data_IF_146303997487
#
_entry.id   IF_146303997487
#
_cell.length_a   1.000
_cell.length_b   1.000
_cell.length_c   1.000
_cell.angle_alpha   90.00
_cell.angle_beta   90.00
_cell.angle_gamma   90.00
#
_symmetry.space_group_name_H-M   'P 1'
#
loop_
_entity.id
_entity.type
_entity.pdbx_description
1 polymer ?
#
# COMPACT_ATOMS: atom_id res chain seq x y z
N UNK A 1 -16.51 5.74 10.18
CA UNK A 1 -16.27 4.57 10.97
C UNK A 1 -16.37 3.10 10.32
N UNK A 2 -17.17 2.90 8.93
CA UNK A 2 -17.18 1.80 8.22
C UNK A 2 -15.80 0.84 8.20
N UNK A 3 -14.44 2.16 7.75
CA UNK A 3 -13.45 0.87 7.21
C UNK A 3 -12.36 1.22 8.58
N UNK A 4 -12.75 1.26 9.69
CA UNK A 4 -11.64 1.60 10.96
C UNK A 4 -10.69 0.54 10.93
N UNK A 5 -11.24 -0.85 10.52
CA UNK A 5 -10.78 -2.23 11.14
C UNK A 5 -10.81 -3.23 9.60
N UNK A 6 -10.70 -2.63 8.94
CA UNK A 6 -10.58 -3.54 7.64
C UNK A 6 -9.19 -4.06 8.02
N UNK A 7 -9.52 -5.63 7.34
CA UNK A 7 -8.38 -6.56 6.98
C UNK A 7 -7.54 -6.52 5.95
N UNK A 8 -6.08 -6.68 5.91
CA UNK A 8 -6.01 -6.58 4.13
C UNK A 8 -6.16 -7.26 3.09
N UNK A 9 -7.00 -8.26 3.44
CA UNK A 9 -8.16 -9.46 2.17
C UNK A 9 -8.73 -8.38 2.15
N UNK A 10 -9.80 -8.27 3.32
CA UNK A 10 -11.17 -7.10 2.99
C UNK A 10 -10.43 -5.60 2.11
N UNK A 11 -9.71 -5.57 2.28
CA UNK A 11 -9.46 -4.12 1.45
C UNK A 11 -8.93 -4.43 0.31
N UNK A 12 -8.62 -4.99 -0.20
CA UNK A 12 -8.22 -5.77 -1.56
C UNK A 12 -9.29 -6.01 -2.03
N UNK A 13 -10.75 -7.07 -1.96
CA UNK A 13 -11.82 -7.40 -2.43
C UNK A 13 -12.61 -6.19 -2.23
N UNK A 14 -12.51 -5.24 -1.44
CA UNK A 14 -13.58 -3.80 -2.05
C UNK A 14 -12.74 -3.17 -3.12
N UNK A 15 -10.90 -2.62 -3.44
CA UNK A 15 -10.79 -2.14 -4.48
C UNK A 15 -11.22 -3.20 -5.53
N UNK A 16 -10.50 -4.08 -5.96
CA UNK A 16 -11.26 -4.82 -6.74
C UNK A 16 -12.38 -5.12 -7.60
N UNK A 17 -13.32 -4.77 -6.98
CA UNK A 17 -14.65 -4.09 -7.23
C UNK A 17 -14.56 -2.78 -8.05
N UNK A 18 -13.64 -2.06 -7.72
CA UNK A 18 -13.83 -1.07 -8.69
C UNK A 18 -13.72 -1.27 -10.16
N UNK A 19 -14.54 -0.77 -11.25
CA UNK A 19 -14.71 -1.28 -12.39
C UNK A 19 -13.63 -0.82 -13.28
N UNK A 20 -13.25 0.57 -13.07
CA UNK A 20 -11.93 1.13 -13.63
C UNK A 20 -10.57 1.00 -13.05
N UNK A 21 -9.58 0.10 -13.69
CA UNK A 21 -8.28 -0.25 -13.30
C UNK A 21 -7.46 0.89 -12.75
N UNK A 22 -7.40 1.88 -13.85
CA UNK A 22 -6.97 2.81 -13.56
C UNK A 22 -7.66 3.86 -11.89
N UNK A 23 -8.48 4.05 -11.48
CA UNK A 23 -9.01 4.01 -10.52
C UNK A 23 -8.81 3.49 -9.19
N UNK A 24 -8.64 1.79 -9.29
CA UNK A 24 -8.40 1.81 -7.65
C UNK A 24 -7.37 1.70 -7.11
N UNK A 25 -5.74 2.13 -7.75
CA UNK A 25 -5.17 2.73 -7.00
C UNK A 25 -5.34 4.19 -6.15
N UNK A 26 -6.40 5.29 -6.57
CA UNK A 26 -6.80 6.36 -5.83
C UNK A 26 -8.06 5.76 -4.71
N UNK A 27 -8.94 5.01 -5.62
CA UNK A 27 -9.70 4.30 -4.07
C UNK A 27 -8.98 3.63 -2.92
N UNK A 28 -7.98 3.21 -3.30
CA UNK A 28 -7.09 2.47 -2.53
C UNK A 28 -6.77 3.14 -1.34
N UNK A 29 -6.12 4.31 -1.72
CA UNK A 29 -5.20 5.39 -1.00
C UNK A 29 -6.86 6.40 -0.43
N UNK A 30 -7.84 6.47 -0.61
CA UNK A 30 -8.82 7.24 -0.40
C UNK A 30 -9.14 6.00 1.25
N UNK A 31 -9.75 5.16 0.69
CA UNK A 31 -9.66 4.04 1.95
C UNK A 31 -8.87 3.86 3.43
N UNK A 32 -7.33 4.14 2.25
CA UNK A 32 -5.89 3.53 3.35
C UNK A 32 -5.67 4.97 4.78
N UNK A 33 -6.42 5.99 3.86
CA UNK A 33 -6.17 6.95 5.37
C UNK A 33 -7.55 7.01 6.16
N UNK A 34 -8.62 6.38 5.77
CA UNK A 34 -9.43 5.99 7.10
C UNK A 34 -9.33 4.38 8.04
N UNK A 35 -8.54 3.83 8.02
CA UNK A 35 -7.68 2.91 8.50
C UNK A 35 -6.86 3.22 9.88
N UNK A 36 -7.54 2.55 10.39
CA UNK A 36 -7.03 3.40 12.07
C UNK A 36 -5.47 2.79 11.62
N UNK A 37 -5.66 1.36 11.57
CA UNK A 37 -3.62 0.31 11.91
C UNK A 37 -3.80 -0.46 10.57
N UNK A 38 -3.81 0.10 9.52
CA UNK A 38 -2.58 0.97 8.03
C UNK A 38 -1.91 0.01 8.12
N UNK A 39 -1.37 -0.81 7.71
CA UNK A 39 0.03 -1.55 7.45
C UNK A 39 0.47 -2.04 6.08
N UNK A 40 2.12 -2.86 6.35
CA UNK A 40 3.02 -3.58 5.49
C UNK A 40 1.88 -4.23 4.46
N UNK A 41 1.25 -4.98 5.40
CA UNK A 41 0.63 -6.52 4.56
C UNK A 41 -0.86 -5.47 4.34
N UNK A 42 -1.58 -4.50 4.38
CA UNK A 42 -2.77 -3.86 3.12
C UNK A 42 -1.93 -4.19 1.91
N UNK A 43 -0.55 -3.41 1.88
CA UNK A 43 0.05 -2.84 0.51
C UNK A 43 0.05 -4.23 -0.36
N UNK A 44 0.65 -5.48 0.84
CA UNK A 44 1.16 -6.56 -0.08
C UNK A 44 0.06 -7.42 -0.57
N UNK A 45 -1.63 -7.36 -0.23
CA UNK A 45 -2.94 -8.04 -0.49
C UNK A 45 -3.08 -7.35 -1.69
N UNK A 46 -2.82 -5.67 -1.95
CA UNK A 46 -3.25 -5.28 -2.79
C UNK A 46 -1.99 -5.18 -4.28
N UNK A 47 -1.08 -5.42 -3.34
CA UNK A 47 -0.18 -5.81 -4.66
C UNK A 47 -0.02 -7.05 -5.33
N UNK A 48 -0.84 -8.34 -4.77
CA UNK A 48 -1.03 -9.60 -4.72
C UNK A 48 -2.34 -9.40 -5.83
N UNK A 49 -3.49 -8.76 -5.69
CA UNK A 49 -5.01 -8.42 -6.37
C UNK A 49 -5.03 -7.78 -7.61
N UNK A 50 -4.15 -6.74 -7.33
CA UNK A 50 -4.43 -5.60 -8.48
C UNK A 50 -3.67 -5.82 -10.05
N UNK A 51 -4.12 -5.11 -10.49
CA UNK A 51 -3.48 -4.95 -12.01
C UNK A 51 -1.66 -4.97 -11.85
N UNK A 52 -0.47 -5.35 -12.63
CA UNK A 52 0.93 -5.52 -12.28
C UNK A 52 1.04 -4.28 -12.77
N UNK A 53 0.75 -3.42 -14.11
CA UNK A 53 1.23 -2.22 -14.17
C UNK A 53 0.64 -1.08 -13.46
N UNK A 54 0.15 -1.31 -11.89
CA UNK A 54 0.00 -0.10 -11.16
C UNK A 54 0.81 -0.11 -10.12
N UNK A 55 1.44 -0.94 -10.24
CA UNK A 55 2.19 -1.88 -8.89
C UNK A 55 3.17 -0.36 -8.27
N UNK A 56 4.21 0.09 -9.22
CA UNK A 56 4.77 1.62 -8.09
C UNK A 56 4.11 2.40 -8.04
N UNK A 57 2.98 3.06 -8.69
CA UNK A 57 1.76 4.28 -8.22
C UNK A 57 1.15 3.75 -7.07
N UNK A 58 0.74 2.34 -7.01
CA UNK A 58 0.08 2.04 -5.46
C UNK A 58 0.98 1.78 -4.33
N UNK A 59 2.47 1.42 -4.34
CA UNK A 59 3.08 1.76 -3.13
C UNK A 59 3.83 2.93 -2.87
N UNK A 60 4.22 3.80 -3.89
CA UNK A 60 4.14 4.68 -3.47
C UNK A 60 2.63 6.09 -3.06
N UNK A 61 1.63 5.87 -3.57
CA UNK A 61 0.85 6.41 -2.83
C UNK A 61 0.44 5.79 -1.14
N UNK A 62 0.39 4.30 -0.98
CA UNK A 62 -0.10 3.56 0.25
C UNK A 62 1.22 3.73 1.03
N UNK A 63 2.59 3.90 1.02
CA UNK A 63 3.65 3.78 2.07
C UNK A 63 3.28 5.40 2.88
N UNK A 64 2.77 6.43 2.63
CA UNK A 64 2.67 7.24 3.77
C UNK A 64 1.60 6.60 4.86
N UNK A 65 0.73 5.83 4.86
CA UNK A 65 0.19 5.40 5.39
C UNK A 65 0.16 3.85 6.70
N UNK A 66 1.37 3.18 6.03
CA UNK A 66 1.89 1.83 6.38
C UNK A 66 2.46 3.00 7.70
N UNK A 67 1.73 1.85 9.09
CA UNK A 67 1.86 2.17 10.37
C UNK A 67 3.37 1.57 10.67
N UNK A 68 3.69 -0.06 10.08
CA UNK A 68 4.85 -0.36 10.57
C UNK A 68 5.61 -0.09 9.25
N UNK A 69 5.94 0.69 8.86
CA UNK A 69 6.70 0.52 7.45
C UNK A 69 8.27 0.59 7.82
N UNK A 70 8.46 1.07 8.98
CA UNK A 70 10.03 1.52 9.45
C UNK A 70 10.51 -0.36 9.93
N UNK A 71 9.72 -1.15 10.27
CA UNK A 71 10.10 -2.58 10.86
C UNK A 71 9.69 -3.22 9.80
N UNK A 72 8.74 -3.05 9.44
CA UNK A 72 7.76 -4.66 8.38
C UNK A 72 8.59 -3.63 6.62
N UNK A 73 9.09 -2.97 6.30
CA UNK A 73 9.42 -2.65 4.58
C UNK A 73 9.75 -3.95 3.27
N UNK A 74 10.63 -4.83 4.51
CA UNK A 74 10.78 -5.74 3.75
C UNK A 74 9.84 -7.00 3.00
N UNK A 75 8.97 -6.74 3.93
CA UNK A 75 7.42 -7.52 3.09
C UNK A 75 6.99 -7.18 1.94
N UNK A 76 6.83 -5.47 2.24
CA UNK A 76 6.24 -5.13 0.70
C UNK A 76 7.42 -5.69 -0.49
N UNK A 77 9.28 -5.22 0.18
CA UNK A 77 9.91 -5.37 -0.97
C UNK A 77 10.18 -7.14 -1.56
N UNK A 78 9.72 -7.81 -0.70
CA UNK A 78 10.01 -9.06 -1.11
C UNK A 78 8.89 -9.74 -2.35
N UNK A 79 7.70 -8.96 -2.46
CA UNK A 79 6.71 -8.75 -3.44
C UNK A 79 7.23 -7.90 -4.70
N UNK A 80 7.72 -7.12 -4.48
CA UNK A 80 8.49 -6.11 -5.59
C UNK A 80 9.43 -6.92 -6.71
N UNK A 81 9.09 -6.66 -8.30
CA UNK A 81 10.72 -6.40 -8.82
C UNK A 81 11.49 -6.16 -8.66
N UNK A 82 13.09 -5.98 -8.92
CA UNK A 82 13.96 -5.35 -8.95
C UNK A 82 13.74 -3.76 -9.62
N UNK A 83 13.48 -3.90 -10.83
CA UNK A 83 12.55 -2.72 -11.22
C UNK A 83 11.84 -2.00 -10.46
N UNK A 84 11.10 -2.28 -9.17
CA UNK A 84 9.86 -1.62 -8.95
C UNK A 84 10.75 -1.20 -7.76
N UNK A 85 11.65 -2.09 -7.07
CA UNK A 85 12.33 -1.80 -5.88
C UNK A 85 13.46 -0.68 -6.04
N UNK A 86 13.48 -0.75 -7.38
CA UNK A 86 14.77 0.41 -7.93
C UNK A 86 13.56 2.23 -7.63
N UNK A 87 12.30 2.01 -8.62
CA UNK A 87 11.64 2.81 -9.04
C UNK A 87 10.83 3.21 -7.89
N UNK A 88 10.95 2.95 -6.79
CA UNK A 88 10.33 2.79 -5.00
C UNK A 88 11.30 3.66 -4.07
N UNK A 89 12.74 3.41 -3.92
CA UNK A 89 13.73 3.23 -3.59
C UNK A 89 13.70 4.45 -2.51
N UNK A 90 13.27 5.69 -2.73
CA UNK A 90 13.26 7.38 -2.43
C UNK A 90 12.18 7.33 -1.48
N UNK A 91 10.79 6.55 -2.21
CA UNK A 91 9.37 6.82 -1.34
C UNK A 91 9.45 5.71 -0.31
N UNK A 92 10.23 4.64 -0.20
CA UNK A 92 10.12 4.10 1.20
C UNK A 92 11.45 4.35 2.47
N UNK A 93 12.49 5.39 1.43
CA UNK A 93 13.26 6.34 2.64
C UNK A 93 12.20 6.97 2.88
N UNK A 94 11.49 8.12 1.93
CA UNK A 94 11.03 8.98 2.89
C UNK A 94 10.05 8.26 3.86
N UNK A 95 8.73 7.20 3.63
CA UNK A 95 8.20 7.30 4.45
C UNK A 95 8.82 6.59 5.91
N UNK A 96 9.81 5.49 5.68
CA UNK A 96 11.09 5.11 6.69
C UNK A 96 11.26 6.24 7.59
N UNK A 97 11.29 7.79 6.96
CA UNK A 97 12.44 8.63 7.90
C UNK A 97 11.19 9.30 8.38
N UNK A 98 9.99 9.31 7.69
CA UNK A 98 8.98 10.06 8.47
C UNK A 98 8.12 9.26 9.41
N UNK A 99 8.14 7.87 9.59
CA UNK A 99 8.01 7.40 11.01
C UNK A 99 8.61 7.23 11.89
N UNK A 100 9.51 7.52 11.59
CA UNK A 100 10.81 7.23 13.02
C UNK A 100 10.61 8.66 13.41
N UNK A 101 10.03 9.80 12.68
CA UNK A 101 10.23 10.92 13.53
C UNK A 101 8.58 11.62 14.17
N UNK A 102 7.79 10.51 14.40
CA UNK A 102 6.71 10.24 15.39
C UNK A 102 6.79 9.61 16.49
#
# INVERSE_FOLDING_TARGET
QLFSTLQPQDLADIVKRVTMEFDQTDVAAMIAQVISNFTTYHVVSLLRTLATWTRIQLVQRLLPYCKDISTNSSVILADLTDWEKVCTESDFKIAIDSRMAL
#
